data_IF_929165373575
#
_entry.id   IF_929165373575
#
_cell.length_a   1.000
_cell.length_b   1.000
_cell.length_c   1.000
_cell.angle_alpha   90.00
_cell.angle_beta   90.00
_cell.angle_gamma   90.00
#
_symmetry.space_group_name_H-M   'P 1'
#
loop_
_entity.id
_entity.type
_entity.pdbx_description
1 polymer ?
#
# COMPACT_ATOMS: atom_id res chain seq x y z
N UNK A 1 0.10 2.38 -18.97
CA UNK A 1 -0.10 3.53 -19.04
C UNK A 1 0.17 3.94 -17.30
N UNK A 2 0.64 5.17 -18.03
CA UNK A 2 1.31 5.91 -17.13
C UNK A 2 0.83 6.51 -15.71
N UNK A 3 0.80 6.15 -14.88
CA UNK A 3 0.21 7.20 -13.59
C UNK A 3 1.08 8.07 -13.35
N UNK A 4 0.76 8.94 -14.13
CA UNK A 4 0.99 10.63 -14.13
C UNK A 4 -0.08 11.84 -13.82
N UNK A 5 -0.34 12.00 -12.75
CA UNK A 5 -1.10 13.34 -12.47
C UNK A 5 -2.78 13.03 -12.60
N UNK A 6 -3.01 11.91 -13.78
CA UNK A 6 -4.33 11.84 -13.59
C UNK A 6 -5.28 10.72 -12.89
N UNK A 7 -6.17 10.58 -12.46
CA UNK A 7 -6.83 9.65 -11.35
C UNK A 7 -6.85 9.19 -12.30
N UNK A 8 -6.59 7.19 -11.95
CA UNK A 8 -6.92 5.84 -12.39
C UNK A 8 -8.42 5.67 -12.07
N UNK A 9 -9.27 5.57 -13.13
CA UNK A 9 -10.60 5.26 -12.78
C UNK A 9 -10.65 3.87 -13.52
N UNK A 10 -11.45 2.86 -13.01
CA UNK A 10 -11.32 1.89 -13.32
C UNK A 10 -13.03 1.70 -12.96
N UNK A 11 -13.77 1.38 -13.80
CA UNK A 11 -15.36 1.41 -13.82
C UNK A 11 -15.71 -0.22 -13.39
N UNK A 12 -15.22 -1.01 -14.34
CA UNK A 12 -15.61 -2.24 -14.24
C UNK A 12 -14.31 -3.47 -13.81
N UNK A 13 -14.44 -4.44 -13.70
CA UNK A 13 -13.24 -5.42 -14.03
C UNK A 13 -13.03 -5.52 -15.56
N UNK A 14 -11.77 -5.76 -15.82
CA UNK A 14 -11.43 -5.93 -17.17
C UNK A 14 -10.16 -6.45 -17.60
N UNK A 15 -10.05 -7.86 -17.70
CA UNK A 15 -9.31 -8.41 -18.36
C UNK A 15 -8.15 -7.73 -18.98
N UNK A 16 -6.97 -7.91 -18.70
CA UNK A 16 -5.89 -7.44 -19.68
C UNK A 16 -4.60 -8.50 -19.58
N UNK A 17 -4.03 -9.01 -21.03
CA UNK A 17 -2.77 -9.47 -21.35
C UNK A 17 -1.62 -9.25 -20.31
N UNK A 18 -1.72 -8.09 -19.91
CA UNK A 18 -0.55 -7.46 -19.40
C UNK A 18 -1.08 -6.36 -18.26
N UNK A 19 -1.01 -6.12 -17.22
CA UNK A 19 -0.58 -5.13 -16.36
C UNK A 19 0.95 -4.68 -15.75
N UNK A 20 0.97 -3.40 -15.71
CA UNK A 20 2.12 -2.86 -15.36
C UNK A 20 2.48 -1.83 -14.10
N UNK A 21 3.00 -1.97 -12.67
CA UNK A 21 3.16 -0.80 -12.50
C UNK A 21 4.50 -0.20 -12.24
N UNK A 22 4.69 0.32 -12.96
CA UNK A 22 6.08 1.20 -13.33
C UNK A 22 6.49 2.66 -12.25
N UNK A 23 7.67 2.56 -10.99
CA UNK A 23 7.97 3.37 -10.54
C UNK A 23 9.76 3.73 -10.79
N UNK A 24 10.09 4.95 -10.20
CA UNK A 24 11.70 5.19 -10.15
C UNK A 24 11.86 5.58 -8.49
N UNK A 25 12.77 4.48 -7.95
CA UNK A 25 13.16 4.51 -7.30
C UNK A 25 14.85 5.25 -6.78
N UNK A 26 15.40 6.29 -6.71
CA UNK A 26 16.33 6.99 -6.28
C UNK A 26 16.90 6.94 -4.55
N UNK A 27 18.09 7.09 -4.41
CA UNK A 27 18.72 6.88 -3.05
C UNK A 27 17.85 7.70 -2.19
N UNK A 28 17.46 8.94 -2.58
CA UNK A 28 16.20 9.74 -0.88
C UNK A 28 15.20 8.61 -1.03
N UNK A 29 14.85 7.30 -1.44
CA UNK A 29 13.76 6.60 -1.59
C UNK A 29 13.97 5.28 -0.38
N UNK A 30 15.70 4.74 -0.44
CA UNK A 30 16.10 3.50 0.54
C UNK A 30 15.87 3.25 1.91
N UNK A 31 15.38 2.81 1.89
CA UNK A 31 14.96 2.18 3.59
C UNK A 31 13.98 3.54 4.02
N UNK A 32 12.79 3.77 2.61
CA UNK A 32 11.99 4.90 3.52
C UNK A 32 10.51 3.67 3.32
N UNK A 33 9.72 3.79 3.93
CA UNK A 33 8.27 3.04 4.05
C UNK A 33 7.69 3.64 2.56
N UNK A 34 6.75 3.59 1.91
CA UNK A 34 6.04 3.93 0.96
C UNK A 34 4.60 3.32 0.64
N UNK A 35 3.81 4.01 -0.15
CA UNK A 35 2.16 3.29 0.13
C UNK A 35 2.02 2.18 -1.34
N UNK A 36 1.73 0.99 -1.36
CA UNK A 36 1.58 0.36 -2.39
C UNK A 36 -0.40 -0.01 -2.80
N UNK A 37 -0.46 0.63 -3.88
CA UNK A 37 -1.96 0.42 -4.00
C UNK A 37 -1.78 0.61 -5.57
N UNK A 38 -2.77 -0.46 -5.95
CA UNK A 38 -2.76 -0.87 -7.69
C UNK A 38 -3.79 -1.47 -7.81
N UNK A 39 -4.67 -2.02 -9.10
CA UNK A 39 -5.81 -1.70 -9.60
C UNK A 39 -5.94 -3.36 -10.00
N UNK A 40 -4.68 -4.42 -9.57
CA UNK A 40 -4.83 -5.94 -10.16
C UNK A 40 -3.36 -6.36 -9.05
N UNK A 41 -3.97 -7.88 -8.80
CA UNK A 41 -2.96 -8.28 -8.13
C UNK A 41 -1.86 -8.79 -8.10
N UNK A 42 -1.05 -9.01 -7.51
CA UNK A 42 0.70 -9.07 -7.90
C UNK A 42 1.24 -9.85 -7.04
N UNK A 43 2.08 -11.09 -7.27
CA UNK A 43 2.59 -11.96 -7.04
C UNK A 43 3.66 -11.74 -6.91
N UNK A 44 4.45 -11.66 -5.32
CA UNK A 44 5.40 -10.91 -5.15
C UNK A 44 6.88 -11.94 -5.41
N UNK A 45 7.97 -12.18 -6.35
CA UNK A 45 8.77 -12.77 -6.66
C UNK A 45 10.12 -12.56 -5.96
N UNK A 46 10.87 -13.79 -6.15
CA UNK A 46 12.18 -13.92 -5.29
C UNK A 46 13.08 -12.64 -6.19
N UNK A 47 13.37 -11.92 -7.02
CA UNK A 47 13.76 -11.24 -8.03
C UNK A 47 13.17 -9.84 -6.87
N UNK A 48 12.12 -9.56 -6.45
CA UNK A 48 11.40 -8.28 -5.70
C UNK A 48 12.02 -8.07 -4.02
N UNK A 49 12.08 -9.36 -4.02
CA UNK A 49 12.61 -9.27 -2.66
C UNK A 49 14.29 -8.96 -2.62
N UNK A 50 15.22 -9.52 -3.81
CA UNK A 50 15.95 -8.82 -3.42
C UNK A 50 16.41 -7.31 -3.34
N UNK A 51 15.50 -6.37 -3.91
CA UNK A 51 15.15 -5.15 -3.79
C UNK A 51 14.61 -4.35 -2.68
N UNK A 52 13.05 -4.89 -2.19
CA UNK A 52 12.24 -4.27 -1.69
C UNK A 52 11.92 -5.64 -0.69
N UNK A 53 11.54 -5.01 0.62
CA UNK A 53 10.46 -5.92 1.50
C UNK A 53 8.97 -5.41 1.42
N UNK A 54 8.48 -6.05 1.87
CA UNK A 54 6.54 -5.76 1.24
C UNK A 54 6.35 -5.97 2.62
N UNK A 55 5.28 -5.66 3.20
CA UNK A 55 4.47 -5.65 4.32
C UNK A 55 3.02 -5.28 3.96
N UNK A 56 2.19 -6.00 4.89
CA UNK A 56 0.88 -6.03 4.87
C UNK A 56 0.60 -5.26 6.43
N UNK A 57 -0.42 -4.60 6.64
CA UNK A 57 -0.92 -3.84 7.59
C UNK A 57 -1.30 -4.96 8.46
N UNK A 58 -1.22 -5.16 9.71
CA UNK A 58 -1.61 -6.03 10.89
C UNK A 58 -2.64 -5.20 11.60
N UNK A 59 -2.24 -4.10 12.78
CA UNK A 59 -3.32 -3.45 13.31
C UNK A 59 -2.42 -2.37 13.68
N UNK A 60 -3.28 -1.72 14.31
CA UNK A 60 -2.77 0.32 14.67
C UNK A 60 -2.87 -0.10 16.15
N UNK A 61 -1.92 0.25 17.16
CA UNK A 61 -2.04 -0.04 18.45
C UNK A 61 -1.09 1.26 19.28
N UNK A 62 -1.64 1.04 20.48
CA UNK A 62 -1.01 2.83 20.93
C UNK A 62 0.71 2.05 21.80
N UNK A 63 0.77 1.02 21.81
CA UNK A 63 1.68 0.27 21.93
C UNK A 63 2.88 -0.22 20.82
N UNK A 64 3.84 -0.12 21.31
CA UNK A 64 5.05 -0.91 20.15
C UNK A 64 4.99 -2.62 20.28
N UNK A 65 4.33 -2.86 21.30
CA UNK A 65 4.45 -4.68 21.33
C UNK A 65 2.51 -4.73 21.72
N UNK A 66 2.26 -5.93 20.90
CA UNK A 66 0.97 -6.02 20.76
C UNK A 66 0.62 -6.47 22.08
N UNK A 67 -0.73 -6.31 22.34
CA UNK A 67 -1.16 -6.73 23.71
C UNK A 67 -0.72 -6.65 24.89
N UNK A 68 0.38 -5.53 24.93
CA UNK A 68 0.75 -4.27 26.43
C UNK A 68 0.41 -2.94 25.97
N UNK A 69 0.18 -2.54 27.45
CA UNK A 69 -0.52 -1.31 27.48
C UNK A 69 0.38 0.04 27.08
N UNK A 70 0.15 1.02 26.25
CA UNK A 70 0.90 2.15 25.51
C UNK A 70 0.59 3.24 26.39
N UNK A 71 1.60 3.78 25.40
CA UNK A 71 1.11 5.59 25.83
C UNK A 71 -0.39 5.85 24.43
N UNK A 72 -1.10 6.67 25.46
CA UNK A 72 -2.84 7.04 24.50
C UNK A 72 -2.26 8.26 23.42
N UNK A 73 -0.92 8.69 23.40
CA UNK A 73 -0.54 9.68 22.54
C UNK A 73 0.42 9.21 21.56
N UNK A 74 0.69 8.09 21.43
CA UNK A 74 1.30 7.61 20.69
C UNK A 74 0.55 6.17 19.62
N UNK A 75 0.52 6.29 18.21
CA UNK A 75 0.32 5.46 17.25
C UNK A 75 1.26 4.20 17.07
N UNK A 76 0.89 2.97 17.11
CA UNK A 76 2.07 2.24 16.25
C UNK A 76 1.49 1.53 15.09
N UNK A 77 2.19 1.21 13.82
CA UNK A 77 1.25 0.49 12.83
C UNK A 77 2.19 -0.67 12.94
N UNK A 78 1.62 -2.10 12.91
CA UNK A 78 2.18 -2.91 13.03
C UNK A 78 2.19 -3.83 11.68
N UNK A 79 3.31 -4.54 11.36
CA UNK A 79 3.40 -4.42 9.86
C UNK A 79 3.89 -6.36 9.73
N UNK A 80 3.02 -7.26 9.41
CA UNK A 80 3.74 -8.84 8.86
C UNK A 80 4.01 -8.57 7.42
N UNK A 81 5.68 -8.92 7.28
CA UNK A 81 6.27 -9.01 6.12
C UNK A 81 5.84 -10.19 5.59
N UNK A 82 5.25 -9.82 4.21
CA UNK A 82 5.20 -10.62 3.04
C UNK A 82 6.24 -11.18 2.26
N UNK A 83 6.35 -12.49 2.16
CA UNK A 83 7.43 -13.24 1.28
C UNK A 83 7.13 -13.54 0.11
N UNK A 84 8.16 -14.73 -0.57
CA UNK A 84 7.82 -15.02 -1.81
C UNK A 84 6.75 -15.61 -2.19
N UNK A 85 5.61 -15.58 -3.15
CA UNK A 85 4.83 -16.23 -3.86
C UNK A 85 3.40 -15.45 -2.96
N UNK A 86 3.67 -14.84 -2.17
CA UNK A 86 2.45 -13.76 -1.11
C UNK A 86 1.74 -12.73 -2.20
N UNK A 87 0.39 -12.92 -2.03
CA UNK A 87 -0.05 -12.46 -3.32
C UNK A 87 -0.87 -10.95 -2.53
N UNK A 88 -0.06 -9.38 -2.99
CA UNK A 88 -0.85 -8.71 -3.19
C UNK A 88 -2.42 -7.91 -3.91
N UNK A 89 -3.03 -8.20 -2.95
CA UNK A 89 -4.50 -8.51 -3.73
C UNK A 89 -4.67 -6.92 -4.33
N UNK A 90 -5.78 -6.79 -5.47
CA UNK A 90 -6.07 -5.36 -6.25
C UNK A 90 -7.09 -4.30 -4.84
N UNK A 91 -6.49 -3.22 -5.06
CA UNK A 91 -7.44 -2.36 -4.64
C UNK A 91 -7.48 -2.45 -2.86
N UNK A 92 -6.17 -3.04 -2.11
CA UNK A 92 -5.88 -3.32 -1.04
C UNK A 92 -4.57 -1.92 -0.93
N UNK A 93 -4.77 -1.37 0.42
CA UNK A 93 -3.24 -0.49 0.75
C UNK A 93 -2.18 -2.02 1.03
N UNK A 94 -1.40 -1.87 0.98
CA UNK A 94 0.01 -2.50 1.18
C UNK A 94 1.09 -1.57 2.14
N UNK A 95 2.50 -1.94 2.09
CA UNK A 95 3.57 -1.02 2.44
C UNK A 95 4.65 -1.81 1.92
N UNK A 96 5.58 -0.97 1.16
CA UNK A 96 7.02 -1.16 0.91
C UNK A 96 8.07 -0.33 1.22
N UNK A 97 9.10 -1.24 1.08
CA UNK A 97 10.60 -0.73 1.30
C UNK A 97 11.63 -0.72 0.06
N UNK A 98 12.17 0.03 -0.55
CA UNK A 98 13.56 -0.56 -1.35
C UNK A 98 14.67 -0.37 -0.17
N UNK A 99 15.44 -1.44 -0.18
CA UNK A 99 16.42 -2.08 0.38
C UNK A 99 17.92 -1.32 -0.20
N UNK A 100 17.92 -1.10 -1.73
CA UNK A 100 18.28 -0.15 -2.13
C UNK A 100 18.58 0.94 -3.40
N UNK A 101 19.42 1.62 -4.10
CA UNK A 101 19.14 2.48 -5.21
C UNK A 101 18.46 1.32 -6.26
N UNK A 102 17.28 1.49 -6.79
CA UNK A 102 16.86 0.84 -7.72
C UNK A 102 16.68 1.29 -9.08
N UNK A 103 16.64 2.31 -9.13
CA UNK A 103 16.36 3.40 -10.64
C UNK A 103 15.03 3.06 -10.51
N UNK A 104 14.64 3.15 -12.06
CA UNK A 104 13.05 2.48 -12.47
C UNK A 104 12.99 0.89 -12.83
N UNK A 105 12.09 0.42 -11.93
CA UNK A 105 11.30 -0.69 -11.89
C UNK A 105 10.06 -1.15 -12.21
N UNK A 106 9.56 -2.14 -12.78
CA UNK A 106 8.93 -2.68 -13.51
C UNK A 106 7.76 -4.10 -12.72
N UNK A 107 6.45 -3.75 -12.04
CA UNK A 107 6.34 -4.77 -11.04
C UNK A 107 4.72 -5.13 -12.08
N UNK A 108 5.29 -6.68 -12.59
CA UNK A 108 4.65 -7.13 -14.05
C UNK A 108 3.62 -8.19 -13.36
N UNK A 109 2.15 -8.06 -13.85
CA UNK A 109 1.36 -9.37 -13.66
C UNK A 109 0.93 -9.56 -15.14
N UNK A 110 1.11 -11.10 -15.71
CA UNK A 110 0.56 -11.42 -17.21
C UNK A 110 -0.55 -11.86 -16.69
N UNK A 111 -1.69 -11.89 -17.88
CA UNK A 111 -3.32 -12.34 -17.80
C UNK A 111 -3.75 -11.91 -16.28
N UNK A 112 -3.71 -10.31 -16.58
CA UNK A 112 -3.92 -9.70 -15.28
C UNK A 112 -5.35 -9.26 -15.36
N UNK A 113 -6.42 -9.22 -14.72
CA UNK A 113 -7.75 -8.52 -14.27
C UNK A 113 -7.21 -6.93 -13.19
N UNK A 114 -8.18 -6.08 -14.36
CA UNK A 114 -7.81 -5.05 -13.99
C UNK A 114 -9.54 -4.76 -12.68
N UNK A 115 -9.39 -4.45 -11.72
CA UNK A 115 -10.63 -4.72 -10.63
C UNK A 115 -11.09 -3.12 -10.37
N UNK A 116 -12.74 -3.07 -10.69
CA UNK A 116 -13.08 -1.76 -10.55
C UNK A 116 -12.73 -1.48 -8.45
N UNK A 117 -12.56 -0.13 -8.50
CA UNK A 117 -12.45 -0.05 -7.13
C UNK A 117 -14.01 0.59 -6.23
N UNK A 118 -14.09 -0.36 -5.72
CA UNK A 118 -15.53 -0.65 -4.51
C UNK A 118 -15.05 0.03 -3.08
N UNK A 119 -16.00 1.21 -2.66
CA UNK A 119 -16.07 1.46 -1.37
C UNK A 119 -15.58 0.20 -0.23
N UNK A 120 -15.45 -1.10 -0.73
CA UNK A 120 -15.09 -1.87 0.32
C UNK A 120 -13.65 -2.54 -0.04
N UNK A 121 -12.83 -1.67 -0.51
CA UNK A 121 -11.02 -1.92 -0.78
C UNK A 121 -10.58 -0.83 0.30
N UNK A 122 -10.91 -1.22 1.80
CA UNK A 122 -10.07 -0.49 2.81
C UNK A 122 -9.63 -1.75 3.62
N UNK A 123 -8.54 -1.42 4.07
CA UNK A 123 -7.46 -2.45 5.07
C UNK A 123 -8.23 -1.82 6.87
N UNK A 124 -8.96 -2.27 7.07
CA UNK A 124 -9.25 -2.08 8.87
C UNK A 124 -8.53 -2.79 9.63
N UNK A 125 -8.17 -2.18 10.84
CA UNK A 125 -7.53 -2.09 11.67
C UNK A 125 -8.24 -1.83 13.20
N UNK A 126 -8.73 -2.65 13.81
CA UNK A 126 -9.20 -2.28 15.07
C UNK A 126 -8.44 -2.41 16.49
N UNK A 127 -8.17 -1.36 17.06
CA UNK A 127 -7.71 -1.78 18.35
C UNK A 127 -9.09 -2.44 19.21
N UNK A 128 -8.72 -2.61 20.60
CA UNK A 128 -9.91 -2.63 21.13
C UNK A 128 -11.26 -1.62 22.08
N UNK A 129 -10.45 -0.49 21.53
CA UNK A 129 -10.86 0.63 21.95
C UNK A 129 -11.87 1.52 20.54
N UNK A 130 -10.84 1.53 19.22
CA UNK A 130 -10.57 2.44 18.40
C UNK A 130 -10.51 1.58 16.91
N UNK A 131 -11.54 1.93 15.99
CA UNK A 131 -10.82 1.48 14.42
C UNK A 131 -10.45 2.51 13.90
N UNK A 132 -9.63 1.70 13.00
CA UNK A 132 -8.59 2.48 12.21
C UNK A 132 -8.74 2.00 10.73
N UNK A 133 -8.86 2.74 9.52
CA UNK A 133 -8.88 2.57 8.48
C UNK A 133 -7.91 2.77 7.49
N UNK A 134 -7.03 2.27 6.70
CA UNK A 134 -6.32 2.45 5.54
C UNK A 134 -6.85 2.81 4.18
N UNK A 135 -6.61 3.41 3.73
CA UNK A 135 -7.74 3.72 2.27
C UNK A 135 -6.19 3.49 1.38
N UNK A 136 -6.23 2.71 0.63
CA UNK A 136 -5.63 3.12 -0.84
C UNK A 136 -6.00 4.48 -2.03
N UNK A 137 -5.39 5.54 -2.17
CA UNK A 137 -6.08 6.34 -3.46
C UNK A 137 -5.17 6.17 -4.24
N UNK A 138 -5.68 6.38 -5.68
CA UNK A 138 -5.55 6.41 -7.16
C UNK A 138 -5.23 8.13 -6.90
N UNK A 139 -5.68 8.94 -6.78
CA UNK A 139 -5.69 10.70 -6.71
C UNK A 139 -4.87 11.11 -5.80
N UNK A 140 -4.11 12.00 -5.58
CA UNK A 140 -3.78 12.87 -3.90
C UNK A 140 -5.24 13.55 -3.60
N UNK A 141 -4.81 13.17 -2.16
CA UNK A 141 -6.13 13.68 -1.42
C UNK A 141 -5.44 15.35 -0.84
N UNK A 142 -6.33 16.08 -1.05
CA UNK A 142 -5.95 17.66 -0.57
C UNK A 142 -6.83 17.58 0.55
N UNK A 143 -6.29 17.69 1.77
CA UNK A 143 -7.05 17.72 2.86
C UNK A 143 -7.71 19.37 2.66
N UNK A 144 -8.92 19.54 2.96
CA UNK A 144 -9.38 20.90 2.79
C UNK A 144 -9.63 21.80 4.41
N UNK A 145 -9.20 22.67 4.52
CA UNK A 145 -9.01 23.37 6.02
C UNK A 145 -10.32 22.80 6.88
N UNK A 146 -11.64 22.62 6.97
CA UNK A 146 -12.91 22.45 7.65
C UNK A 146 -13.12 20.93 7.52
N UNK A 147 -12.21 19.51 6.65
CA UNK A 147 -12.09 18.20 7.28
C UNK A 147 -11.45 18.21 8.80
N UNK A 148 -12.54 17.73 9.86
CA UNK A 148 -11.89 17.71 11.05
C UNK A 148 -10.91 15.87 11.06
N UNK A 149 -11.17 15.18 9.60
CA UNK A 149 -10.91 14.25 9.86
C UNK A 149 -9.22 14.13 9.69
N UNK A 150 -8.58 13.51 10.53
CA UNK A 150 -6.89 13.24 10.65
C UNK A 150 -6.52 12.53 9.34
N UNK A 151 -5.92 13.43 8.63
CA UNK A 151 -5.00 12.47 7.23
C UNK A 151 -3.53 11.96 8.28
N UNK A 152 -3.14 11.00 8.18
CA UNK A 152 -1.70 10.46 8.06
C UNK A 152 -1.11 10.01 6.76
N UNK A 153 0.00 10.83 6.51
CA UNK A 153 0.40 10.67 4.78
C UNK A 153 2.14 9.95 5.32
N UNK A 154 2.10 8.66 4.67
CA UNK A 154 3.64 8.01 4.35
C UNK A 154 4.08 9.08 3.19
N UNK A 155 5.12 10.03 3.82
CA UNK A 155 5.86 10.79 2.26
C UNK A 155 6.87 9.43 1.72
#
# INVERSE_FOLDING_TARGET
>A
MYCGVSALSVHADEPVAKAVYKRTFGSNRVKKYQGWFIPFDYTITAADLQKFKFFKIDMIAHSAVPGEAGDPNKLWVHLIQLTENDVMMANKPYIFTPQEEVGEYEFITTNATLKALTTESVASCSTTSEEFNFYGVYSPIHPEAENTDIFYYMA
#
